data_IF_778503718457
#
_entry.id   IF_778503718457
#
_cell.length_a   1.000
_cell.length_b   1.000
_cell.length_c   1.000
_cell.angle_alpha   90.00
_cell.angle_beta   90.00
_cell.angle_gamma   90.00
#
_symmetry.space_group_name_H-M   'P 1'
#
loop_
_entity.id
_entity.type
_entity.pdbx_description
1 polymer ?
#
# COMPACT_ATOMS: atom_id res chain seq x y z
N UNK A 1 1.94 -1.36 17.07
CA UNK A 1 2.87 -0.57 16.92
C UNK A 1 4.31 -0.16 15.89
N UNK A 2 4.47 -1.15 15.41
CA UNK A 2 5.80 -1.60 14.03
C UNK A 2 5.71 -0.94 13.04
N UNK A 3 4.18 -0.90 12.35
CA UNK A 3 3.96 -0.43 11.20
C UNK A 3 3.10 1.00 11.48
N UNK A 4 2.95 1.63 11.98
CA UNK A 4 2.06 2.97 12.04
C UNK A 4 2.94 3.71 13.01
N UNK A 5 3.76 3.41 14.56
CA UNK A 5 4.28 4.33 15.51
C UNK A 5 5.36 4.25 15.07
N UNK A 6 6.26 3.48 14.69
CA UNK A 6 7.96 3.63 14.72
C UNK A 6 8.35 4.46 13.49
N UNK A 7 7.65 3.74 12.33
CA UNK A 7 7.74 4.72 11.38
C UNK A 7 7.28 6.61 11.32
N UNK A 8 6.13 6.67 11.78
CA UNK A 8 5.52 8.10 12.13
C UNK A 8 6.55 9.12 13.16
N UNK A 9 6.72 8.05 14.32
CA UNK A 9 7.78 9.13 15.48
C UNK A 9 8.99 9.04 14.62
N UNK A 10 9.57 8.68 13.45
CA UNK A 10 10.96 9.36 13.22
C UNK A 10 10.68 10.12 12.29
N UNK A 11 9.40 10.09 11.66
CA UNK A 11 9.11 10.84 10.02
C UNK A 11 8.90 12.51 10.71
N UNK A 12 7.90 12.53 11.74
CA UNK A 12 7.82 13.54 12.99
C UNK A 12 9.30 14.12 13.92
N UNK A 13 10.22 13.29 14.01
CA UNK A 13 11.98 13.70 14.10
C UNK A 13 12.30 14.04 12.60
N UNK A 14 11.45 14.34 11.82
CA UNK A 14 12.54 14.65 10.44
C UNK A 14 12.16 16.70 10.23
N UNK A 15 12.95 17.25 10.46
CA UNK A 15 13.31 18.36 10.13
C UNK A 15 12.13 19.28 8.80
N UNK A 16 11.11 19.52 9.62
CA UNK A 16 10.01 20.06 8.85
C UNK A 16 9.67 21.77 9.16
N UNK A 17 10.68 22.58 7.81
CA UNK A 17 10.02 24.00 7.97
C UNK A 17 9.27 25.00 7.99
N UNK A 18 7.99 23.82 7.70
CA UNK A 18 6.95 24.31 6.75
C UNK A 18 6.34 24.80 8.27
N UNK A 19 5.20 26.18 8.46
CA UNK A 19 3.97 26.92 9.15
C UNK A 19 2.82 25.74 9.30
N UNK A 20 2.45 25.96 10.39
CA UNK A 20 0.93 25.33 10.88
C UNK A 20 -0.01 26.18 9.64
N UNK A 21 -0.16 25.46 8.88
CA UNK A 21 -1.53 26.01 7.84
C UNK A 21 -2.72 24.96 8.39
N UNK A 22 -3.45 26.31 8.45
CA UNK A 22 -5.18 25.98 8.82
C UNK A 22 -5.46 24.48 7.78
N UNK A 23 -6.37 23.71 8.39
CA UNK A 23 -7.02 22.91 7.23
C UNK A 23 -6.52 21.91 7.17
N UNK A 24 -5.44 21.25 8.38
CA UNK A 24 -4.55 19.95 8.31
C UNK A 24 -5.90 18.92 7.81
N UNK A 25 -6.52 18.72 8.44
CA UNK A 25 -7.31 17.26 8.78
C UNK A 25 -8.49 17.50 7.05
N UNK A 26 -9.06 18.41 6.42
CA UNK A 26 -9.90 18.67 5.63
C UNK A 26 -8.68 18.53 4.20
N UNK A 27 -7.12 18.54 3.74
CA UNK A 27 -6.35 18.11 3.18
C UNK A 27 -6.15 16.45 3.15
N UNK A 28 -6.01 16.12 4.29
CA UNK A 28 -5.67 14.79 4.73
C UNK A 28 -6.55 14.13 4.38
N UNK A 29 -7.85 14.15 4.32
CA UNK A 29 -9.40 13.44 4.33
C UNK A 29 -9.59 13.53 2.60
N UNK A 30 -9.03 14.72 1.69
CA UNK A 30 -9.58 15.02 0.42
C UNK A 30 -8.40 13.71 -0.19
N UNK A 31 -7.05 13.93 0.68
CA UNK A 31 -6.42 12.61 -0.08
C UNK A 31 -5.92 11.46 0.11
N UNK A 32 -6.78 11.13 1.37
CA UNK A 32 -6.94 9.39 2.09
C UNK A 32 -8.25 8.56 1.33
N UNK A 33 -9.62 9.56 1.24
CA UNK A 33 -10.48 9.29 1.09
C UNK A 33 -10.15 8.33 -0.76
N UNK A 34 -9.99 9.23 -1.55
CA UNK A 34 -9.57 9.03 -2.45
C UNK A 34 -8.87 7.60 -2.98
N UNK A 35 -7.46 7.53 -2.20
CA UNK A 35 -6.31 6.84 -1.95
C UNK A 35 -6.72 5.47 -1.91
N UNK A 36 -7.75 5.70 -0.38
CA UNK A 36 -7.96 4.37 0.54
C UNK A 36 -9.35 3.42 -0.37
N UNK A 37 -10.24 4.51 -1.16
CA UNK A 37 -11.38 3.52 -1.73
C UNK A 37 -10.20 3.04 -3.59
N UNK A 38 -9.19 3.26 -3.76
CA UNK A 38 -8.46 3.04 -4.76
C UNK A 38 -7.97 1.59 -4.67
N UNK A 39 -7.17 1.91 -3.10
CA UNK A 39 -7.03 0.39 -2.51
C UNK A 39 -7.92 -0.62 -2.57
N UNK A 40 -8.70 0.23 -1.60
CA UNK A 40 -10.03 -1.03 -1.20
C UNK A 40 -10.64 -1.74 -2.61
N UNK A 41 -10.71 -1.12 -3.92
CA UNK A 41 -11.74 -1.43 -5.02
C UNK A 41 -10.21 -2.06 -5.82
N UNK A 42 -9.48 -2.18 -5.80
CA UNK A 42 -8.07 -2.89 -6.11
C UNK A 42 -8.18 -3.89 -5.51
N UNK A 43 -8.03 -4.25 -3.77
CA UNK A 43 -7.67 -5.29 -3.12
C UNK A 43 -9.25 -6.09 -3.44
N UNK A 44 -10.03 -5.93 -3.27
CA UNK A 44 -11.70 -6.71 -3.77
C UNK A 44 -11.52 -6.95 -4.91
N UNK A 45 -11.36 -6.50 -6.42
CA UNK A 45 -11.07 -7.17 -7.59
C UNK A 45 -10.13 -8.10 -7.35
N UNK A 46 -9.54 -7.63 -7.10
CA UNK A 46 -8.18 -8.94 -6.84
C UNK A 46 -8.74 -10.17 -6.26
N UNK A 47 -9.49 -10.15 -4.97
CA UNK A 47 -9.82 -11.12 -4.52
C UNK A 47 -11.13 -12.01 -5.06
N UNK A 48 -11.91 -11.36 -5.61
CA UNK A 48 -12.40 -11.65 -6.58
C UNK A 48 -12.17 -12.17 -7.65
N UNK A 49 -11.44 -11.89 -8.14
CA UNK A 49 -10.78 -12.74 -9.23
C UNK A 49 -10.03 -13.57 -9.20
N UNK A 50 -9.41 -13.81 -8.52
CA UNK A 50 -8.80 -14.86 -7.89
C UNK A 50 -9.56 -16.06 -7.16
N UNK A 51 -10.33 -15.77 -6.48
CA UNK A 51 -11.87 -16.57 -5.85
C UNK A 51 -12.79 -17.27 -6.61
N UNK A 52 -12.88 -16.42 -7.69
CA UNK A 52 -13.53 -17.43 -9.10
C UNK A 52 -12.66 -17.85 -10.00
N UNK A 53 -11.78 -17.95 -9.89
CA UNK A 53 -11.04 -19.02 -10.68
C UNK A 53 -10.68 -19.80 -9.68
N UNK A 54 -9.63 -21.34 -10.04
CA UNK A 54 -9.53 -22.40 -9.70
C UNK A 54 -8.60 -22.22 -8.02
N UNK A 55 -8.83 -21.20 -7.64
CA UNK A 55 -8.05 -21.08 -6.27
C UNK A 55 -8.87 -21.43 -5.40
N UNK A 56 -7.93 -21.85 -4.08
CA UNK A 56 -8.58 -21.81 -2.64
C UNK A 56 -9.14 -20.50 -2.19
N UNK A 57 -9.99 -20.32 -1.09
CA UNK A 57 -9.93 -19.47 -0.07
C UNK A 57 -8.84 -18.35 0.62
N UNK A 58 -7.81 -19.61 0.73
CA UNK A 58 -6.68 -19.09 1.62
C UNK A 58 -5.65 -18.32 0.71
N UNK A 59 -5.37 -18.84 -1.05
CA UNK A 59 -4.64 -18.08 -1.83
C UNK A 59 -5.47 -16.50 -2.21
N UNK A 60 -6.85 -16.77 -2.58
CA UNK A 60 -7.27 -15.38 -2.71
C UNK A 60 -7.44 -14.18 -1.46
N UNK A 61 -7.18 -15.04 -0.40
CA UNK A 61 -6.61 -13.91 0.75
C UNK A 61 -5.60 -13.71 0.84
N UNK A 62 -4.78 -14.34 0.56
CA UNK A 62 -3.34 -13.84 0.26
C UNK A 62 -2.91 -13.21 -0.80
N UNK A 63 -3.68 -13.27 -1.76
CA UNK A 63 -3.73 -12.23 -3.40
C UNK A 63 -4.54 -10.80 -2.88
N UNK A 64 -5.47 -10.54 -2.06
CA UNK A 64 -5.72 -9.68 -1.48
C UNK A 64 -4.81 -8.69 -0.46
N UNK A 65 -4.06 -9.45 0.42
CA UNK A 65 -3.25 -9.31 1.36
C UNK A 65 -1.86 -8.63 0.47
N UNK A 66 -1.58 -9.40 -0.26
CA UNK A 66 -0.22 -8.98 -1.25
C UNK A 66 -0.61 -7.40 -1.79
N UNK A 67 -1.59 -7.17 -3.00
CA UNK A 67 -2.24 -6.55 -3.26
C UNK A 67 -2.28 -4.61 -2.42
N UNK A 68 -3.22 -5.23 -1.29
CA UNK A 68 -3.43 -4.12 -0.01
C UNK A 68 -1.92 -3.97 0.13
N UNK A 69 -1.07 -4.13 -0.05
CA UNK A 69 0.28 -4.25 0.64
C UNK A 69 1.08 -3.11 -0.33
N UNK A 70 1.11 -3.69 -1.45
CA UNK A 70 1.94 -3.18 -2.51
C UNK A 70 0.66 -1.63 -3.11
N UNK A 71 -0.22 -1.78 -2.82
CA UNK A 71 -0.74 -0.15 -3.02
C UNK A 71 -0.32 0.79 -1.97
N UNK A 72 -0.35 -0.03 -0.73
CA UNK A 72 0.13 0.61 0.51
C UNK A 72 0.98 1.32 0.60
N UNK A 73 2.11 0.12 -0.21
CA UNK A 73 3.66 1.11 -0.13
C UNK A 73 3.80 2.31 -1.48
N UNK A 74 3.25 2.29 -2.35
CA UNK A 74 2.70 3.23 -3.43
C UNK A 74 2.35 4.13 -2.81
N UNK A 75 1.31 3.96 -1.92
CA UNK A 75 0.49 5.39 -1.03
C UNK A 75 1.66 6.19 -0.60
N UNK A 76 2.50 4.96 0.41
CA UNK A 76 3.51 5.93 0.97
C UNK A 76 4.93 6.34 0.43
N UNK A 77 5.09 5.90 -0.72
CA UNK A 77 6.08 6.70 -1.68
C UNK A 77 5.31 7.91 -2.37
N UNK A 78 4.51 8.27 -2.78
CA UNK A 78 3.81 9.23 -2.93
C UNK A 78 3.78 10.10 -1.96
N UNK A 79 3.06 9.89 -0.92
CA UNK A 79 3.33 10.87 0.20
C UNK A 79 4.20 11.83 0.78
N UNK A 80 5.54 10.40 0.53
CA UNK A 80 7.18 10.82 1.48
C UNK A 80 7.60 11.46 0.04
N UNK A 81 7.04 12.17 -1.16
CA UNK A 81 8.03 13.29 -2.21
C UNK A 81 8.21 14.41 -1.02
N UNK A 82 9.65 14.91 -1.08
CA UNK A 82 10.72 14.72 -2.24
C UNK A 82 11.35 13.38 -1.10
N UNK A 83 11.53 12.54 -2.23
CA UNK A 83 11.88 11.22 -1.67
C UNK A 83 13.16 11.33 -1.24
N UNK A 84 14.03 11.33 -0.39
CA UNK A 84 15.14 10.83 0.25
C UNK A 84 15.34 9.64 1.00
N UNK A 85 16.54 9.30 0.57
CA UNK A 85 17.52 7.83 0.74
C UNK A 85 16.90 7.28 2.20
N UNK A 86 16.65 8.04 3.05
CA UNK A 86 15.94 7.18 4.55
C UNK A 86 14.45 6.83 4.38
N UNK A 87 13.69 7.67 3.52
CA UNK A 87 12.15 7.25 3.18
C UNK A 87 12.39 5.89 2.05
N UNK A 88 13.18 5.81 1.42
CA UNK A 88 12.85 4.58 0.63
C UNK A 88 13.88 3.78 1.40
N UNK A 89 14.59 3.94 2.02
CA UNK A 89 15.03 2.64 3.53
C UNK A 89 13.58 2.25 4.18
N UNK A 90 13.18 3.36 4.84
CA UNK A 90 11.97 3.05 5.35
C UNK A 90 10.71 1.92 4.42
N UNK A 91 10.37 2.56 3.01
CA UNK A 91 9.78 1.69 2.48
C UNK A 91 10.15 -0.06 1.94
N UNK A 92 10.98 0.24 1.88
CA UNK A 92 11.94 -0.92 1.29
C UNK A 92 12.66 -1.93 2.45
N UNK A 93 12.21 -1.10 4.19
CA UNK A 93 12.44 -2.07 5.27
C UNK A 93 10.89 -2.96 5.65
N UNK A 94 9.94 -2.07 4.90
CA UNK A 94 8.70 -2.70 5.14
C UNK A 94 8.34 -3.89 3.67
N UNK A 95 8.79 -3.44 2.89
CA UNK A 95 8.96 -4.44 1.52
C UNK A 95 9.67 -5.69 2.21
N UNK A 96 10.82 -5.62 2.63
CA UNK A 96 11.72 -6.51 3.31
C UNK A 96 11.07 -7.46 4.45
N UNK A 97 10.67 -6.87 5.51
CA UNK A 97 10.08 -7.71 6.16
C UNK A 97 8.56 -8.43 5.53
N UNK A 98 7.72 -7.81 4.44
CA UNK A 98 6.99 -9.03 4.30
C UNK A 98 7.17 -9.82 3.28
N UNK A 99 8.17 -9.50 2.28
CA UNK A 99 8.79 -10.87 2.02
C UNK A 99 9.54 -11.84 2.69
N UNK A 100 10.24 -11.12 4.14
CA UNK A 100 10.64 -12.27 5.07
C UNK A 100 9.49 -13.03 5.49
N UNK A 101 8.39 -12.64 6.33
CA UNK A 101 7.28 -12.73 6.48
C UNK A 101 6.42 -13.95 5.29
N UNK A 102 6.64 -13.76 4.16
CA UNK A 102 6.02 -14.73 3.28
C UNK A 102 7.62 -16.19 2.54
N UNK A 103 8.67 -15.63 3.16
CA UNK A 103 9.45 -16.76 3.21
C UNK A 103 9.97 -17.61 4.42
N UNK A 104 9.15 -17.21 5.48
CA UNK A 104 9.24 -17.98 6.96
C UNK A 104 8.21 -18.70 6.87
N UNK A 105 8.12 -20.19 7.01
CA UNK A 105 7.00 -21.01 7.22
C UNK A 105 6.32 -20.74 8.51
N UNK A 106 6.95 -20.60 9.68
CA UNK A 106 6.35 -20.04 10.69
C UNK A 106 4.98 -18.32 10.62
N UNK A 107 5.74 -17.73 9.82
CA UNK A 107 5.07 -16.09 9.32
C UNK A 107 3.92 -17.13 8.40
N UNK A 108 4.17 -17.19 7.53
CA UNK A 108 3.09 -18.04 6.48
C UNK A 108 1.81 -19.24 7.35
N UNK A 109 1.91 -20.02 8.68
CA UNK A 109 1.19 -20.54 9.10
C UNK A 109 0.31 -19.40 10.18
N UNK A 110 1.19 -18.81 10.77
CA UNK A 110 0.66 -17.73 11.74
C UNK A 110 -0.89 -16.76 10.87
N UNK A 111 0.00 -16.36 9.53
CA UNK A 111 -0.90 -15.34 8.33
C UNK A 111 -2.49 -16.15 7.99
N UNK A 112 -1.88 -17.90 7.80
CA UNK A 112 -2.59 -17.94 6.83
C UNK A 112 -2.09 -17.78 5.24
N UNK A 113 -1.01 -17.40 4.83
CA UNK A 113 -0.47 -17.16 3.81
C UNK A 113 0.01 -18.28 2.73
N UNK A 114 -0.89 -18.64 1.99
CA UNK A 114 -0.40 -19.94 0.90
C UNK A 114 0.69 -19.10 -0.40
N UNK A 115 1.61 -20.24 -0.78
CA UNK A 115 2.05 -19.40 -1.91
C UNK A 115 1.83 -19.65 -3.34
N UNK A 116 0.95 -17.99 -3.72
CA UNK A 116 -0.05 -18.53 -4.73
C UNK A 116 0.68 -19.01 -6.15
N UNK A 117 -0.28 -19.50 -7.03
CA UNK A 117 0.27 -19.88 -8.25
C UNK A 117 0.85 -19.19 -8.97
N UNK A 118 1.19 -19.33 -10.02
CA UNK A 118 1.73 -18.66 -11.20
C UNK A 118 0.82 -17.30 -11.92
N UNK A 119 -0.34 -18.08 -12.16
CA UNK A 119 -2.00 -17.17 -12.67
C UNK A 119 -2.02 -16.18 -11.81
N UNK A 120 -2.10 -16.45 -10.10
CA UNK A 120 -2.39 -15.44 -8.86
C UNK A 120 -1.12 -14.43 -9.29
N UNK A 121 -0.27 -14.75 -9.04
CA UNK A 121 0.97 -13.62 -9.54
C UNK A 121 0.86 -12.80 -10.31
N UNK A 122 0.19 -12.77 -11.35
CA UNK A 122 -0.06 -12.32 -12.51
C UNK A 122 -1.03 -11.31 -12.49
N UNK A 123 -2.06 -11.52 -11.70
CA UNK A 123 -3.59 -11.01 -11.03
C UNK A 123 -2.82 -9.56 -10.26
N UNK A 124 -2.02 -10.47 -9.15
CA UNK A 124 -1.81 -9.28 -8.28
C UNK A 124 -0.67 -8.27 -8.71
N UNK A 125 0.10 -8.58 -9.63
CA UNK A 125 1.00 -7.29 -10.12
C UNK A 125 0.27 -6.65 -11.31
N UNK A 126 -1.06 -6.91 -11.68
CA UNK A 126 -1.55 -6.09 -12.64
C UNK A 126 -3.03 -5.40 -11.56
N UNK A 127 -3.15 -6.23 -10.80
CA UNK A 127 -4.26 -5.20 -9.84
C UNK A 127 -3.48 -4.11 -8.88
N UNK A 128 -2.17 -4.64 -8.40
CA UNK A 128 -1.29 -3.94 -7.53
C UNK A 128 -0.79 -2.34 -8.40
N UNK A 129 -0.76 -2.96 -9.98
CA UNK A 129 -0.36 -1.69 -10.97
C UNK A 129 -1.21 -1.18 -11.01
N UNK A 130 -2.39 -1.46 -11.67
CA UNK A 130 -3.68 -0.16 -11.76
C UNK A 130 -3.70 0.45 -10.00
N UNK A 131 -4.14 -0.38 -8.78
CA UNK A 131 -4.13 0.25 -8.22
C UNK A 131 -3.14 1.38 -7.33
N UNK A 132 -1.95 1.24 -7.48
CA UNK A 132 -0.39 2.16 -7.43
C UNK A 132 -0.78 3.43 -8.71
N UNK A 133 -1.08 2.86 -9.79
CA UNK A 133 -1.67 4.22 -10.70
C UNK A 133 -2.71 4.95 -10.34
N UNK A 134 -3.76 4.65 -10.10
CA UNK A 134 -4.76 5.42 -9.78
C UNK A 134 -4.39 6.51 -8.36
N UNK A 135 -3.84 5.43 -7.63
CA UNK A 135 -3.09 6.52 -6.19
C UNK A 135 -2.09 7.56 -6.96
N UNK A 136 -1.09 7.13 -7.76
CA UNK A 136 0.17 8.30 -8.28
C UNK A 136 -0.95 9.27 -9.26
N UNK A 137 -2.11 8.84 -9.59
CA UNK A 137 -2.74 10.04 -10.66
C UNK A 137 -4.00 10.58 -9.75
N UNK A 138 -4.27 10.17 -8.62
CA UNK A 138 -4.93 11.03 -7.70
C UNK A 138 -4.57 12.68 -6.86
N UNK A 139 -3.39 12.69 -7.04
CA UNK A 139 -2.70 14.29 -6.46
C UNK A 139 -2.64 14.72 -7.98
N UNK A 140 -2.26 14.47 -9.16
CA UNK A 140 -2.50 15.24 -9.83
C UNK A 140 -3.99 15.52 -10.50
N UNK A 141 -4.96 14.44 -9.83
CA UNK A 141 -6.17 15.34 -10.12
C UNK A 141 -6.52 16.33 -9.26
N UNK A 142 -6.23 16.20 -8.22
CA UNK A 142 -6.25 17.08 -7.20
C UNK A 142 -5.96 18.39 -7.24
N UNK A 143 -4.82 18.47 -7.50
CA UNK A 143 -4.12 19.87 -7.99
C UNK A 143 -4.41 20.52 -9.18
N UNK A 144 -5.24 20.17 -10.06
CA UNK A 144 -6.11 20.80 -11.02
C UNK A 144 -7.55 21.34 -10.69
N UNK A 145 -8.47 21.14 -9.69
CA UNK A 145 -9.23 21.44 -9.29
C UNK A 145 -9.16 22.68 -8.72
N UNK A 146 -8.18 23.03 -7.70
CA UNK A 146 -7.43 24.36 -7.03
C UNK A 146 -6.81 25.57 -7.48
N UNK A 147 -6.48 25.41 -8.97
CA UNK A 147 -6.21 26.30 -9.65
C UNK A 147 -7.34 27.33 -10.68
#
# INVERSE_FOLDING_TARGET
TFSVGVPGFFLALAPDPSLVKAGFLKRVLHYSLPAGSAAAVATFVCYEVVRRGDAGLAEARTAATMTLLAVGLAILLSISRPLRPWKLGLAGSMALWYAAVLALPSGRSYFELVVPGNRTWIVVAICAGIGAALVALAPHLVRRRVG
#
